data_IF_962370531748
#
_entry.id   IF_962370531748
#
_cell.length_a   1.000
_cell.length_b   1.000
_cell.length_c   1.000
_cell.angle_alpha   90.00
_cell.angle_beta   90.00
_cell.angle_gamma   90.00
#
_symmetry.space_group_name_H-M   'P 1'
#
loop_
_entity.id
_entity.type
_entity.pdbx_description
1 polymer ?
#
# COMPACT_ATOMS: atom_id res chain seq x y z
N UNK A 1 10.64 26.63 -0.56
CA UNK A 1 10.16 25.69 -0.73
C UNK A 1 10.15 24.94 -0.96
N UNK A 2 10.48 24.23 -0.72
CA UNK A 2 10.43 23.73 -1.34
C UNK A 2 11.33 22.83 -1.86
N UNK A 3 11.23 22.39 -1.63
CA UNK A 3 11.55 21.85 -2.09
C UNK A 3 12.07 20.37 -2.43
N UNK A 4 11.73 20.00 -3.40
CA UNK A 4 11.52 19.58 -3.54
C UNK A 4 12.24 18.59 -3.83
N UNK A 5 12.96 17.79 -4.00
CA UNK A 5 12.87 17.26 -4.00
C UNK A 5 13.25 16.13 -4.32
N UNK A 6 13.06 15.65 -4.62
CA UNK A 6 12.84 14.80 -4.80
C UNK A 6 12.99 13.80 -4.16
N UNK A 7 13.70 13.10 -4.45
CA UNK A 7 13.76 11.99 -4.55
C UNK A 7 13.62 11.03 -4.09
N UNK A 8 13.18 11.04 -3.38
CA UNK A 8 12.70 10.61 -2.89
C UNK A 8 12.32 9.06 -3.29
N UNK A 9 12.52 8.70 -3.27
CA UNK A 9 11.56 7.11 -3.65
C UNK A 9 10.96 6.60 -2.23
N UNK A 10 11.06 7.31 -1.32
CA UNK A 10 9.83 6.45 -0.32
C UNK A 10 8.33 6.82 -0.46
N UNK A 11 7.83 6.37 -0.74
CA UNK A 11 5.77 6.47 -1.01
C UNK A 11 5.43 6.89 0.08
N UNK A 12 4.49 7.97 -0.80
CA UNK A 12 3.50 8.03 0.53
C UNK A 12 2.38 8.97 -0.52
N UNK A 13 1.14 7.97 -0.30
CA UNK A 13 0.32 7.82 -1.05
C UNK A 13 -1.10 8.20 0.02
N UNK A 14 -2.20 8.92 -0.57
CA UNK A 14 -3.60 9.09 0.07
C UNK A 14 -4.49 8.51 -0.78
N UNK A 15 -5.34 7.83 -0.57
CA UNK A 15 -6.81 6.75 -1.55
C UNK A 15 -7.65 7.10 -0.35
N UNK A 16 -8.86 7.29 -1.66
CA UNK A 16 -10.27 7.10 -0.67
C UNK A 16 -10.81 6.08 -1.24
N UNK A 17 -12.05 5.83 -0.50
CA UNK A 17 -13.00 5.14 -1.06
C UNK A 17 -13.99 5.11 0.19
N UNK A 18 -14.99 5.20 -0.37
CA UNK A 18 -16.50 4.40 0.36
C UNK A 18 -16.33 5.49 1.53
N UNK A 19 -15.88 6.98 1.98
CA UNK A 19 -15.83 7.92 2.77
C UNK A 19 -14.31 7.91 3.95
N UNK A 20 -13.50 6.29 3.40
CA UNK A 20 -12.17 6.45 4.11
C UNK A 20 -11.40 6.67 3.35
N UNK A 21 -10.26 7.06 4.29
CA UNK A 21 -8.74 7.70 4.63
C UNK A 21 -8.09 6.85 4.10
N UNK A 22 -7.33 6.40 3.37
CA UNK A 22 -6.35 5.64 3.82
C UNK A 22 -4.62 6.27 3.11
N UNK A 23 -3.63 6.36 4.15
CA UNK A 23 -2.69 7.10 4.13
C UNK A 23 -1.53 5.69 3.90
N UNK A 24 -0.78 5.43 2.76
CA UNK A 24 -0.08 4.56 2.51
C UNK A 24 1.36 5.04 2.22
N UNK A 25 2.47 4.71 3.61
CA UNK A 25 3.51 5.02 3.06
C UNK A 25 4.60 3.91 3.33
N UNK A 26 5.69 4.09 2.62
CA UNK A 26 6.93 3.28 2.79
C UNK A 26 7.81 3.62 3.96
N UNK A 27 8.50 2.74 4.72
CA UNK A 27 9.44 2.68 5.87
C UNK A 27 10.72 3.62 5.16
N UNK A 28 11.11 3.25 3.90
CA UNK A 28 12.14 4.12 3.08
C UNK A 28 11.83 3.96 2.04
N UNK A 29 13.12 4.66 1.00
CA UNK A 29 13.33 4.31 -0.31
C UNK A 29 12.73 2.73 -1.05
N UNK A 30 11.71 3.04 -1.96
CA UNK A 30 11.17 1.09 -2.30
C UNK A 30 12.50 0.92 -3.52
N UNK A 31 12.80 -0.50 -2.94
CA UNK A 31 13.68 -1.35 -3.96
C UNK A 31 13.19 -2.67 -4.04
N UNK A 32 14.12 -3.42 -4.70
CA UNK A 32 13.84 -4.57 -4.65
C UNK A 32 14.08 -5.14 -3.68
N UNK A 33 13.52 -6.40 -3.16
CA UNK A 33 13.73 -6.87 -1.80
C UNK A 33 12.74 -6.91 -0.78
N UNK A 34 12.75 -6.86 0.37
CA UNK A 34 11.51 -6.78 1.24
C UNK A 34 11.40 -5.28 1.46
N UNK A 35 10.48 -5.20 1.58
CA UNK A 35 9.88 -3.11 1.67
C UNK A 35 8.96 -3.15 2.69
N UNK A 36 8.97 -2.45 3.93
CA UNK A 36 7.59 -2.36 4.26
C UNK A 36 6.53 -1.04 4.35
N UNK A 37 6.02 -1.41 4.28
CA UNK A 37 4.40 -0.36 4.45
C UNK A 37 3.76 -0.47 5.24
N UNK A 38 3.53 1.12 5.72
CA UNK A 38 2.17 1.44 6.79
C UNK A 38 1.06 2.13 6.35
N UNK A 39 -0.25 1.69 6.77
CA UNK A 39 -1.79 2.53 6.07
C UNK A 39 -2.20 2.64 7.33
N UNK A 40 -2.48 3.48 7.20
CA UNK A 40 -3.20 4.76 8.53
C UNK A 40 -5.02 4.89 7.96
N UNK A 41 -5.79 4.40 8.54
CA UNK A 41 -7.20 4.36 8.00
C UNK A 41 -7.90 5.48 8.32
N UNK A 42 -8.73 6.48 8.18
CA UNK A 42 -9.47 7.18 9.05
C UNK A 42 -10.93 7.31 8.16
N UNK A 43 -11.70 7.50 8.94
CA UNK A 43 -13.33 7.88 8.79
C UNK A 43 -13.86 9.14 9.23
N UNK A 44 -14.10 10.31 8.69
CA UNK A 44 -14.63 11.48 9.11
C UNK A 44 -13.52 11.63 10.38
N UNK A 45 -12.60 11.43 9.81
CA UNK A 45 -11.80 12.13 10.98
C UNK A 45 -11.14 11.14 12.15
N UNK A 46 -12.06 10.04 12.39
CA UNK A 46 -11.60 9.35 13.04
C UNK A 46 -10.45 7.90 12.96
N UNK A 47 -9.86 7.57 13.73
CA UNK A 47 -8.84 6.64 13.05
C UNK A 47 -9.94 5.00 13.29
N UNK A 48 -10.11 4.47 12.10
CA UNK A 48 -10.05 3.14 12.40
C UNK A 48 -9.25 2.06 12.33
N UNK A 49 -9.93 1.12 13.95
CA UNK A 49 -8.60 0.07 14.31
C UNK A 49 -8.92 -0.85 14.42
N UNK A 50 -10.03 -1.41 13.71
CA UNK A 50 -10.67 -2.60 13.98
C UNK A 50 -10.54 -3.34 12.52
N UNK A 51 -10.26 -2.80 11.37
CA UNK A 51 -10.01 -3.28 10.14
C UNK A 51 -9.10 -4.65 9.76
N UNK A 52 -9.14 -5.49 8.78
CA UNK A 52 -8.36 -6.06 8.49
C UNK A 52 -8.18 -5.48 6.92
N UNK A 53 -6.87 -5.41 6.64
CA UNK A 53 -6.05 -5.37 5.56
C UNK A 53 -5.27 -6.52 4.71
N UNK A 54 -5.25 -6.55 3.86
CA UNK A 54 -4.83 -7.27 3.06
C UNK A 54 -4.23 -6.52 1.57
N UNK A 55 -2.74 -6.73 0.83
CA UNK A 55 -2.43 -5.95 0.00
C UNK A 55 -1.71 -6.78 -0.91
N UNK A 56 -1.90 -6.60 -2.69
CA UNK A 56 -1.53 -7.18 -3.22
C UNK A 56 -0.86 -6.21 -4.36
N UNK A 57 0.33 -6.52 -4.62
CA UNK A 57 1.05 -5.67 -5.44
C UNK A 57 1.15 -6.84 -6.82
N UNK A 58 1.07 -6.75 -7.82
CA UNK A 58 1.51 -7.15 -9.38
C UNK A 58 2.04 -6.23 -10.25
N UNK A 59 2.64 -6.86 -11.13
CA UNK A 59 3.64 -6.65 -12.48
C UNK A 59 2.81 -7.04 -13.37
N UNK A 60 1.98 -6.91 -14.36
CA UNK A 60 1.09 -7.77 -15.24
C UNK A 60 2.26 -8.28 -16.41
N UNK A 61 1.58 -9.34 -17.19
CA UNK A 61 2.58 -9.89 -18.10
C UNK A 61 2.78 -8.81 -19.50
N UNK A 62 4.05 -9.40 -19.59
CA UNK A 62 4.24 -8.58 -20.92
C UNK A 62 5.43 -9.31 -21.58
N UNK A 63 5.94 -8.82 -23.00
CA UNK A 63 6.93 -9.94 -23.67
C UNK A 63 8.15 -9.94 -22.74
N UNK A 64 8.11 -11.05 -22.95
CA UNK A 64 9.69 -11.86 -22.21
C UNK A 64 9.52 -11.62 -20.55
N UNK A 65 8.57 -11.37 -20.00
CA UNK A 65 8.23 -11.28 -17.99
C UNK A 65 6.83 -11.79 -18.12
N UNK A 66 7.06 -12.96 -17.12
CA UNK A 66 5.96 -13.46 -16.58
C UNK A 66 4.98 -12.55 -15.94
N UNK A 67 3.88 -12.58 -15.06
CA UNK A 67 3.14 -12.23 -14.46
C UNK A 67 3.96 -12.40 -13.07
N UNK A 68 3.54 -11.35 -12.37
CA UNK A 68 4.63 -11.67 -11.00
C UNK A 68 3.40 -11.10 -10.03
N UNK A 69 3.14 -11.41 -8.54
CA UNK A 69 2.55 -11.15 -7.84
C UNK A 69 3.30 -11.24 -6.47
N UNK A 70 3.01 -10.25 -5.34
CA UNK A 70 3.28 -10.48 -4.16
C UNK A 70 2.15 -10.07 -3.18
N UNK A 71 1.60 -10.28 -2.13
CA UNK A 71 1.05 -10.10 -0.79
C UNK A 71 1.23 -9.76 0.45
N UNK A 72 0.92 -9.24 1.09
CA UNK A 72 0.85 -8.98 2.39
C UNK A 72 -0.19 -8.80 3.19
N UNK A 73 -0.21 -9.33 4.09
CA UNK A 73 -1.27 -9.22 5.41
C UNK A 73 -0.85 -8.13 6.17
N UNK A 74 -1.84 -6.63 6.72
CA UNK A 74 -1.51 -6.00 7.42
C UNK A 74 -1.78 -6.23 9.08
N UNK A 75 -0.69 -6.00 9.65
CA UNK A 75 -0.67 -6.28 11.03
C UNK A 75 -1.00 -4.87 11.96
N UNK A 76 -1.96 -4.67 12.71
CA UNK A 76 -2.41 -3.24 13.30
C UNK A 76 -1.68 -3.27 14.83
N UNK A 77 -0.44 -1.73 15.20
CA UNK A 77 -0.06 -1.76 16.29
C UNK A 77 0.26 -0.48 16.15
N UNK A 78 0.11 0.02 17.39
CA UNK A 78 -0.24 1.80 17.48
C UNK A 78 -1.01 2.62 17.25
N UNK A 79 -1.84 2.01 16.49
CA UNK A 79 -3.21 2.60 15.74
C UNK A 79 -2.25 2.45 14.21
N UNK A 80 -1.51 2.04 13.80
CA UNK A 80 -1.10 1.99 12.27
C UNK A 80 -0.76 0.50 11.94
N UNK A 81 -1.18 0.52 10.86
CA UNK A 81 -1.40 -1.20 9.53
C UNK A 81 -0.07 -1.45 9.47
N UNK A 82 0.72 -2.32 9.37
CA UNK A 82 1.79 -2.38 8.31
C UNK A 82 1.93 -3.95 7.75
N UNK A 83 2.35 -3.89 6.67
CA UNK A 83 2.62 -4.79 5.51
C UNK A 83 4.07 -5.02 5.42
N UNK A 84 4.28 -6.43 4.93
CA UNK A 84 5.77 -6.62 3.89
C UNK A 84 5.53 -6.79 2.76
N UNK A 85 6.26 -6.40 1.76
CA UNK A 85 5.94 -6.61 0.07
C UNK A 85 7.51 -7.02 -0.32
N UNK A 86 7.75 -8.32 -0.30
CA UNK A 86 9.25 -8.10 -1.40
C UNK A 86 9.27 -8.75 -2.93
N UNK A 87 9.51 -7.24 -2.89
CA UNK A 87 9.50 -7.40 -4.62
C UNK A 87 10.49 -7.96 -5.34
N UNK A 88 10.44 -8.76 -6.30
CA UNK A 88 11.56 -9.40 -7.21
C UNK A 88 12.47 -8.38 -7.65
N UNK A 89 12.11 -7.52 -8.56
CA UNK A 89 12.40 -6.41 -9.40
C UNK A 89 12.06 -4.84 -9.39
N UNK A 90 13.01 -4.32 -9.69
CA UNK A 90 11.95 -2.93 -10.00
C UNK A 90 11.29 -2.50 -10.86
N UNK A 91 10.30 -1.97 -11.46
CA UNK A 91 9.89 -1.78 -12.05
C UNK A 91 7.99 -0.56 -11.94
N UNK A 92 7.71 -0.88 -12.45
CA UNK A 92 5.88 -0.34 -12.19
C UNK A 92 5.43 -1.56 -11.95
N UNK A 93 4.51 -1.40 -10.39
CA UNK A 93 4.08 -2.63 -9.75
C UNK A 93 2.74 -1.76 -9.78
N UNK A 94 1.46 -2.46 -9.99
CA UNK A 94 0.19 -1.94 -9.68
C UNK A 94 -0.09 -2.60 -8.54
N UNK A 95 -1.10 -1.99 -7.49
CA UNK A 95 -1.53 -2.99 -6.15
C UNK A 95 -2.91 -2.37 -5.96
N UNK A 96 -3.97 -3.44 -5.01
CA UNK A 96 -5.22 -3.79 -4.60
C UNK A 96 -4.86 -3.70 -3.01
N UNK A 97 -5.02 -2.67 -2.08
CA UNK A 97 -5.41 -2.47 -0.90
C UNK A 97 -6.80 -3.24 -0.69
N UNK A 98 -6.96 -4.09 -0.03
CA UNK A 98 -8.44 -4.33 0.41
C UNK A 98 -8.80 -4.38 2.22
N UNK A 99 -9.43 -3.93 2.47
CA UNK A 99 -9.59 -3.62 3.81
C UNK A 99 -11.24 -4.49 4.51
N UNK A 100 -11.34 -4.84 5.60
CA UNK A 100 -12.55 -5.49 6.02
C UNK A 100 -13.04 -4.69 7.15
N UNK A 101 -14.24 -4.18 7.64
CA UNK A 101 -13.88 -3.52 8.32
C UNK A 101 -14.99 -4.05 9.50
N UNK A 102 -15.55 -3.37 10.59
CA UNK A 102 -16.30 -4.44 11.77
C UNK A 102 -17.80 -4.50 10.97
N UNK A 103 -18.38 -3.88 9.97
CA UNK A 103 -19.71 -4.12 10.04
C UNK A 103 -19.47 -5.41 8.47
N UNK A 104 -18.22 -5.65 8.26
CA UNK A 104 -18.29 -6.58 7.36
C UNK A 104 -18.44 -6.60 5.87
N UNK A 105 -18.15 -5.47 6.07
CA UNK A 105 -18.45 -4.84 4.24
C UNK A 105 -16.69 -4.74 3.87
N UNK A 106 -16.13 -5.10 2.71
CA UNK A 106 -14.77 -4.82 2.09
C UNK A 106 -14.87 -3.90 0.84
N UNK A 107 -13.73 -3.42 1.30
CA UNK A 107 -13.45 -1.97 0.61
C UNK A 107 -12.35 -2.32 -0.16
N UNK A 108 -12.04 -1.59 -1.25
CA UNK A 108 -10.96 -1.83 -2.04
C UNK A 108 -10.34 -0.47 -2.49
N UNK A 109 -8.62 0.07 -3.08
CA UNK A 109 -8.52 0.86 -3.20
C UNK A 109 -7.42 0.11 -4.14
N UNK A 110 -6.89 1.23 -5.55
CA UNK A 110 -6.15 0.31 -6.70
C UNK A 110 -5.41 1.56 -6.82
N UNK A 111 -4.32 1.36 -7.42
CA UNK A 111 -3.13 2.38 -7.72
C UNK A 111 -1.62 1.54 -8.46
N UNK A 112 -0.80 2.23 -8.63
CA UNK A 112 0.38 2.14 -8.95
C UNK A 112 1.63 2.43 -8.51
N UNK A 113 2.78 1.99 -8.16
CA UNK A 113 3.54 2.89 -7.91
C UNK A 113 5.43 2.10 -8.74
N UNK A 114 6.72 2.96 -8.92
CA UNK A 114 7.11 2.95 -9.79
C UNK A 114 8.67 3.40 -9.07
N UNK A 115 9.77 2.23 -9.25
CA UNK A 115 11.42 2.66 -8.50
C UNK A 115 11.96 1.68 -9.25
#
# INVERSE_FOLDING_TARGET
>A
LMATILNASSLKESLNVDGYNLELTSKRDLSAGSNEFFVKITKDGKEVNDAKIKAKFFMPEMPGMPYMEHEGEGKFENGIYSFVINFCMDGTWQYNIRFKTADDKVHSVKSSVSF
#
